data_IF_509600820699
#
_entry.id   IF_509600820699
#
_cell.length_a   1.000
_cell.length_b   1.000
_cell.length_c   1.000
_cell.angle_alpha   90.00
_cell.angle_beta   90.00
_cell.angle_gamma   90.00
#
_symmetry.space_group_name_H-M   'P 1'
#
loop_
_entity.id
_entity.type
_entity.pdbx_description
1 polymer ?
#
# COMPACT_ATOMS: atom_id res chain seq x y z
N UNK A 1 34.05 20.48 -71.07
CA UNK A 1 33.23 20.21 -72.83
C UNK A 1 31.89 19.94 -72.77
N UNK A 2 31.58 20.86 -73.31
CA UNK A 2 30.08 21.24 -73.16
C UNK A 2 29.47 20.06 -74.42
N UNK A 3 28.05 19.27 -74.10
CA UNK A 3 26.81 19.38 -75.28
C UNK A 3 25.58 19.34 -74.44
N UNK A 4 24.63 19.77 -75.71
CA UNK A 4 23.20 20.54 -74.82
C UNK A 4 21.94 19.42 -75.06
N UNK A 5 21.27 19.68 -74.73
CA UNK A 5 19.75 18.54 -74.52
C UNK A 5 19.22 18.58 -76.09
N UNK A 6 17.99 17.99 -75.53
CA UNK A 6 16.96 18.79 -76.55
C UNK A 6 15.80 19.15 -75.60
N UNK A 7 14.56 19.46 -76.05
CA UNK A 7 13.81 19.98 -75.51
C UNK A 7 12.24 20.00 -75.85
N UNK A 8 11.41 19.92 -74.65
CA UNK A 8 9.95 20.43 -75.19
C UNK A 8 9.08 19.51 -76.34
N UNK A 9 7.22 19.37 -75.24
CA UNK A 9 6.38 19.53 -75.75
C UNK A 9 5.25 20.34 -74.68
N UNK A 10 4.66 21.48 -74.48
CA UNK A 10 3.84 22.49 -74.72
C UNK A 10 2.44 22.42 -72.96
N UNK A 11 2.64 23.26 -72.68
CA UNK A 11 1.57 24.44 -72.81
C UNK A 11 -0.20 23.76 -72.26
N UNK A 12 -0.41 24.43 -71.36
CA UNK A 12 -0.80 25.53 -70.70
C UNK A 12 -1.66 25.67 -69.71
N UNK A 13 -1.33 26.27 -68.60
CA UNK A 13 -1.85 28.25 -67.80
C UNK A 13 -2.38 28.01 -67.53
N UNK A 14 -2.40 28.67 -65.91
CA UNK A 14 -3.07 29.53 -65.04
C UNK A 14 -4.36 28.76 -63.88
N UNK A 15 -4.49 29.05 -62.54
CA UNK A 15 -4.19 30.13 -61.92
C UNK A 15 -3.64 29.85 -60.51
N UNK A 16 -3.04 30.46 -59.32
CA UNK A 16 -2.66 31.69 -58.86
C UNK A 16 -3.70 31.29 -57.50
N UNK A 17 -3.55 31.18 -56.68
CA UNK A 17 -2.69 32.19 -55.66
C UNK A 17 -1.76 32.27 -55.02
N UNK A 18 -0.47 32.83 -54.42
CA UNK A 18 -0.05 32.68 -53.48
C UNK A 18 -0.16 33.92 -52.35
N UNK A 19 0.02 33.77 -50.84
CA UNK A 19 0.91 34.36 -50.29
C UNK A 19 1.35 34.05 -48.96
N UNK A 20 2.74 34.04 -48.63
CA UNK A 20 3.48 33.99 -47.38
C UNK A 20 3.45 34.52 -45.99
N UNK A 21 4.40 34.47 -45.24
CA UNK A 21 4.20 34.28 -43.79
C UNK A 21 5.44 35.58 -44.03
N UNK A 22 4.96 36.19 -42.34
CA UNK A 22 5.59 36.10 -41.23
C UNK A 22 4.91 37.19 -40.07
N UNK A 23 4.93 36.69 -38.84
CA UNK A 23 5.10 37.92 -37.88
C UNK A 23 3.90 37.81 -36.38
N UNK A 24 4.25 37.32 -35.55
CA UNK A 24 3.44 37.41 -34.22
C UNK A 24 4.17 39.23 -33.52
N UNK A 25 3.31 40.10 -33.02
CA UNK A 25 2.86 39.78 -31.51
C UNK A 25 1.46 40.29 -31.11
N UNK A 26 0.72 39.95 -29.59
CA UNK A 26 0.43 40.13 -28.62
C UNK A 26 -1.16 40.25 -28.67
N UNK A 27 -1.93 39.61 -28.27
CA UNK A 27 -3.43 39.70 -27.64
C UNK A 27 -3.95 40.88 -26.59
N UNK A 28 -4.48 42.09 -27.32
CA UNK A 28 -4.96 42.80 -26.26
C UNK A 28 -6.40 43.31 -27.05
N UNK A 29 -7.43 43.93 -25.96
CA UNK A 29 -8.90 44.21 -26.34
C UNK A 29 -10.38 43.07 -27.02
N UNK A 30 -10.61 42.74 -25.68
CA UNK A 30 -11.83 42.78 -25.48
C UNK A 30 -12.26 43.30 -24.22
N UNK A 31 -12.39 44.56 -24.07
CA UNK A 31 -13.01 45.05 -22.48
C UNK A 31 -13.67 45.98 -22.98
N UNK A 32 -15.56 46.47 -23.06
CA UNK A 32 -15.81 47.17 -21.92
C UNK A 32 -17.06 47.82 -22.54
N UNK A 33 -18.65 47.51 -22.13
CA UNK A 33 -18.51 48.32 -20.37
C UNK A 33 -19.78 47.71 -20.05
N UNK A 34 -20.39 47.77 -19.08
CA UNK A 34 -20.57 48.94 -18.17
C UNK A 34 -22.50 48.54 -17.49
N UNK A 35 -22.74 48.49 -16.16
CA UNK A 35 -23.90 48.87 -15.90
C UNK A 35 -23.85 47.95 -14.45
N UNK A 36 -23.12 48.95 -12.88
CA UNK A 36 -23.12 48.40 -11.63
C UNK A 36 -24.21 48.83 -11.09
N UNK A 37 -24.65 47.88 -9.80
CA UNK A 37 -25.68 48.32 -9.01
C UNK A 37 -25.15 48.00 -7.82
N UNK A 38 -24.05 48.43 -7.06
CA UNK A 38 -23.93 48.13 -5.41
C UNK A 38 -24.66 49.06 -4.74
N UNK A 39 -25.71 48.54 -3.51
CA UNK A 39 -25.87 48.69 -2.21
C UNK A 39 -26.74 47.87 -1.77
N UNK A 40 -26.05 46.94 -0.79
CA UNK A 40 -26.51 46.87 0.61
C UNK A 40 -25.30 46.29 1.48
N UNK A 41 -25.96 46.92 2.83
CA UNK A 41 -24.66 46.85 4.12
C UNK A 41 -24.68 45.43 4.54
N UNK A 42 -23.41 45.09 5.16
CA UNK A 42 -23.49 44.68 6.56
C UNK A 42 -24.42 43.97 7.21
N UNK A 43 -24.47 42.65 7.99
CA UNK A 43 -25.10 41.90 8.59
C UNK A 43 -24.27 40.82 9.10
N UNK A 44 -23.98 40.47 10.22
CA UNK A 44 -22.61 39.19 10.80
C UNK A 44 -23.39 38.34 10.50
N UNK A 45 -22.77 36.95 10.50
CA UNK A 45 -23.72 35.76 10.97
C UNK A 45 -22.28 35.26 11.88
N UNK A 46 -22.65 35.67 13.12
CA UNK A 46 -22.44 34.68 14.38
C UNK A 46 -22.70 33.03 13.55
N UNK A 47 -21.28 32.72 13.49
CA UNK A 47 -21.91 31.34 13.13
C UNK A 47 -20.93 30.54 14.11
N UNK A 48 -22.77 30.08 14.94
CA UNK A 48 -22.52 29.41 16.02
C UNK A 48 -22.12 27.98 15.25
N UNK A 49 -20.93 27.33 16.00
CA UNK A 49 -20.38 26.20 15.43
C UNK A 49 -21.27 25.17 15.92
N UNK A 50 -21.37 23.83 14.25
CA UNK A 50 -22.19 22.99 14.18
C UNK A 50 -22.14 22.16 15.57
N UNK A 51 -22.89 20.97 16.25
CA UNK A 51 -22.84 19.89 17.19
C UNK A 51 -21.36 18.97 16.98
N UNK A 52 -21.08 19.12 15.32
CA UNK A 52 -20.19 18.45 14.76
C UNK A 52 -18.58 18.50 14.81
N UNK A 53 -18.35 19.97 14.61
CA UNK A 53 -17.37 21.07 14.97
C UNK A 53 -17.46 20.49 16.31
N UNK A 54 -18.12 20.85 17.18
CA UNK A 54 -17.78 20.62 18.79
C UNK A 54 -17.04 19.26 19.22
N UNK A 55 -17.97 17.98 18.90
CA UNK A 55 -17.49 16.64 18.72
C UNK A 55 -15.61 17.06 18.48
N UNK A 56 -15.62 17.28 17.19
CA UNK A 56 -14.41 17.19 16.87
C UNK A 56 -13.34 18.25 17.40
N UNK A 57 -13.42 19.28 18.11
CA UNK A 57 -12.41 19.95 18.64
C UNK A 57 -12.43 19.11 19.87
N UNK A 58 -12.92 18.62 20.95
CA UNK A 58 -13.01 17.84 22.08
C UNK A 58 -12.12 16.53 22.06
N UNK A 59 -12.13 16.22 20.55
CA UNK A 59 -11.18 14.48 20.72
C UNK A 59 -9.76 15.29 20.45
N UNK A 60 -9.79 16.31 19.60
CA UNK A 60 -8.72 16.84 19.29
C UNK A 60 -7.61 17.64 20.80
N UNK A 61 -8.60 17.95 21.72
CA UNK A 61 -7.77 18.32 22.82
C UNK A 61 -7.76 17.07 24.04
N UNK A 62 -8.29 15.81 24.09
CA UNK A 62 -7.94 15.08 24.69
C UNK A 62 -6.42 14.08 23.97
N UNK A 63 -6.51 14.30 22.19
CA UNK A 63 -5.19 13.90 21.86
C UNK A 63 -4.45 14.05 21.65
N UNK A 64 -4.40 15.74 22.34
CA UNK A 64 -2.81 16.42 22.66
C UNK A 64 -2.58 16.62 24.42
N UNK A 65 -3.83 16.19 24.90
CA UNK A 65 -3.52 15.93 26.50
C UNK A 65 -3.05 14.36 26.83
N UNK A 66 -2.86 13.62 25.87
CA UNK A 66 -2.50 12.03 26.13
C UNK A 66 -1.03 11.99 25.84
N UNK A 67 -0.65 13.04 24.84
CA UNK A 67 0.37 12.87 24.20
C UNK A 67 1.26 13.74 25.24
N UNK A 68 1.06 14.93 25.88
CA UNK A 68 2.11 15.24 26.84
C UNK A 68 2.25 14.53 28.31
N UNK A 69 0.80 13.77 28.31
CA UNK A 69 1.40 13.11 29.64
C UNK A 69 2.39 12.05 29.49
N UNK A 70 2.36 11.41 28.24
CA UNK A 70 3.12 10.69 27.55
C UNK A 70 4.60 11.08 27.33
N UNK A 71 5.13 12.45 26.92
CA UNK A 71 6.21 13.11 27.00
C UNK A 71 6.43 13.23 28.51
N UNK A 72 6.56 13.62 29.53
CA UNK A 72 6.59 13.33 30.54
C UNK A 72 7.59 12.13 31.65
N UNK A 73 6.79 11.24 31.10
CA UNK A 73 7.39 9.74 31.20
C UNK A 73 8.85 9.52 31.08
N UNK A 74 9.53 10.54 29.85
CA UNK A 74 10.83 10.09 29.37
C UNK A 74 11.21 11.38 29.70
N UNK A 75 11.08 12.33 30.46
CA UNK A 75 12.23 13.04 31.19
C UNK A 75 13.00 13.06 31.82
N UNK A 76 14.26 13.04 31.12
CA UNK A 76 15.33 12.46 32.38
C UNK A 76 15.49 14.01 33.51
N UNK A 77 15.32 13.11 34.63
CA UNK A 77 15.98 14.16 35.98
C UNK A 77 16.50 14.71 36.08
N UNK A 78 16.89 15.91 35.48
CA UNK A 78 18.60 16.70 35.36
C UNK A 78 18.75 16.77 36.91
N UNK A 79 19.28 16.75 37.69
CA UNK A 79 20.46 16.80 38.88
C UNK A 79 21.29 15.57 39.63
N UNK A 80 21.26 14.93 38.76
CA UNK A 80 22.86 13.99 39.49
C UNK A 80 24.24 13.90 38.63
N UNK A 81 25.09 14.13 39.33
CA UNK A 81 26.47 14.29 38.92
C UNK A 81 26.36 12.63 38.17
N UNK A 82 27.20 12.77 36.82
CA UNK A 82 27.91 11.38 36.14
C UNK A 82 29.10 11.02 37.19
N UNK A 83 29.04 10.11 37.68
CA UNK A 83 29.84 9.10 38.21
C UNK A 83 30.42 7.94 36.98
N UNK A 84 31.99 8.62 36.09
CA UNK A 84 31.94 8.06 35.07
C UNK A 84 32.80 6.58 35.83
N UNK A 85 32.22 5.52 35.92
CA UNK A 85 33.04 3.91 36.28
C UNK A 85 31.74 2.99 36.17
N UNK A 86 31.07 2.69 36.01
CA UNK A 86 30.12 1.83 35.65
C UNK A 86 29.26 1.44 34.46
N UNK A 87 29.66 1.90 33.62
CA UNK A 87 29.55 1.13 32.20
C UNK A 87 30.05 -0.08 31.73
N UNK A 88 29.81 -1.15 32.36
CA UNK A 88 30.12 -2.64 31.70
C UNK A 88 28.87 -3.16 32.06
N UNK A 89 27.64 -2.78 31.70
CA UNK A 89 26.50 -3.74 32.27
C UNK A 89 26.35 -4.10 30.78
N UNK A 90 26.09 -6.04 30.45
CA UNK A 90 26.58 -6.34 29.53
C UNK A 90 25.10 -6.08 28.68
N UNK A 91 24.66 -6.39 27.55
CA UNK A 91 23.61 -6.37 26.52
C UNK A 91 22.30 -7.28 26.94
N UNK A 92 22.88 -7.96 27.98
CA UNK A 92 21.64 -9.17 28.66
C UNK A 92 20.49 -8.68 29.33
N UNK A 93 20.17 -7.27 29.50
CA UNK A 93 18.67 -6.94 30.35
C UNK A 93 18.83 -5.28 29.44
N UNK A 94 18.69 -5.09 28.19
CA UNK A 94 17.82 -4.00 27.89
C UNK A 94 16.57 -4.50 27.80
N UNK A 95 15.53 -3.73 27.93
CA UNK A 95 14.08 -4.07 27.86
C UNK A 95 13.84 -4.58 26.65
N UNK A 96 13.57 -5.37 26.61
CA UNK A 96 13.10 -6.00 25.02
C UNK A 96 11.82 -5.22 25.01
N UNK A 97 11.68 -4.79 23.25
CA UNK A 97 10.01 -3.89 23.19
C UNK A 97 9.05 -5.32 23.16
N UNK A 98 8.07 -4.64 24.18
CA UNK A 98 6.50 -5.47 24.14
C UNK A 98 6.20 -5.86 22.87
N UNK A 99 5.66 -7.50 22.78
CA UNK A 99 5.15 -7.80 22.47
C UNK A 99 4.03 -7.24 21.18
N UNK A 100 3.62 -7.00 19.94
CA UNK A 100 3.04 -6.28 19.45
C UNK A 100 1.73 -7.27 18.42
N UNK A 101 0.44 -8.13 19.16
CA UNK A 101 -0.44 -8.26 18.44
C UNK A 101 -0.83 -9.56 18.22
N UNK A 102 -1.46 -10.76 17.87
CA UNK A 102 -1.44 -11.71 16.95
C UNK A 102 -0.90 -13.45 17.64
N UNK A 103 -0.09 -13.10 19.19
CA UNK A 103 0.94 -13.99 19.19
C UNK A 103 -0.04 -15.31 19.70
N UNK A 104 -1.04 -15.10 20.74
CA UNK A 104 -1.74 -16.27 20.97
C UNK A 104 -2.03 -17.30 20.54
N UNK A 105 -2.20 -17.55 18.92
CA UNK A 105 -2.41 -18.64 17.92
C UNK A 105 -1.46 -18.81 17.27
N UNK A 106 0.11 -19.16 17.38
CA UNK A 106 1.40 -18.95 16.14
C UNK A 106 0.84 -20.20 16.30
N UNK A 107 0.77 -21.04 14.91
CA UNK A 107 0.90 -22.42 14.23
C UNK A 107 -0.58 -22.95 14.26
N UNK A 108 -1.71 -21.99 15.25
CA UNK A 108 -2.89 -22.61 15.36
C UNK A 108 -4.13 -22.04 15.03
N UNK A 109 -3.92 -20.70 14.70
CA UNK A 109 -4.68 -19.77 14.09
C UNK A 109 -5.35 -20.31 13.14
N UNK A 110 -6.53 -20.21 13.47
CA UNK A 110 -7.93 -20.79 12.53
C UNK A 110 -8.28 -19.81 11.66
N UNK A 111 -8.14 -18.30 11.84
CA UNK A 111 -8.33 -17.09 10.77
C UNK A 111 -7.50 -16.89 9.80
N UNK A 112 -6.26 -17.57 9.27
CA UNK A 112 -5.42 -17.69 8.30
C UNK A 112 -6.17 -18.89 7.04
N UNK A 113 -6.54 -18.08 5.88
CA UNK A 113 -7.56 -17.66 5.29
C UNK A 113 -6.61 -18.76 3.88
N UNK A 114 -6.39 -20.16 4.13
CA UNK A 114 -5.66 -20.84 2.90
C UNK A 114 -6.36 -20.47 1.21
N UNK A 115 -5.42 -19.61 0.02
CA UNK A 115 -5.81 -19.39 -1.01
C UNK A 115 -6.21 -21.29 -1.70
N UNK A 116 -7.27 -21.04 -2.61
CA UNK A 116 -8.05 -22.13 -3.00
C UNK A 116 -7.82 -22.38 -4.21
N UNK A 117 -6.87 -21.33 -5.09
CA UNK A 117 -6.54 -21.44 -6.34
C UNK A 117 -4.79 -21.04 -6.51
N UNK A 118 -3.93 -21.63 -7.37
CA UNK A 118 -2.42 -21.32 -7.42
C UNK A 118 -2.18 -20.05 -7.24
N UNK A 119 -3.02 -19.25 -7.97
CA UNK A 119 -2.54 -17.38 -8.19
C UNK A 119 -3.50 -16.28 -7.41
N UNK A 120 -4.31 -17.10 -6.22
CA UNK A 120 -5.11 -16.29 -5.54
C UNK A 120 -4.68 -15.97 -4.77
N UNK A 121 -3.41 -15.97 -3.55
CA UNK A 121 -2.90 -15.49 -2.60
C UNK A 121 -2.82 -14.07 -2.09
N UNK A 122 -3.17 -13.37 -3.35
CA UNK A 122 -3.71 -11.26 -3.28
C UNK A 122 -5.32 -11.78 -2.37
N UNK A 123 -5.91 -12.42 -3.34
CA UNK A 123 -7.13 -12.39 -2.73
C UNK A 123 -7.30 -12.69 -1.57
N UNK A 124 -6.87 -13.80 -0.91
CA UNK A 124 -6.84 -14.48 0.21
C UNK A 124 -6.22 -13.03 0.92
N UNK A 125 -4.94 -12.44 1.01
CA UNK A 125 -4.58 -11.37 1.72
C UNK A 125 -5.82 -10.36 1.68
N UNK A 126 -6.29 -9.99 0.80
CA UNK A 126 -7.31 -8.78 1.10
C UNK A 126 -8.16 -9.44 1.62
N UNK A 127 -9.23 -10.61 1.58
CA UNK A 127 -9.78 -11.01 2.40
C UNK A 127 -9.61 -10.86 4.05
N UNK A 128 -8.14 -11.64 4.29
CA UNK A 128 -7.89 -11.37 5.60
C UNK A 128 -7.67 -10.33 6.40
N UNK A 129 -7.08 -9.13 5.71
CA UNK A 129 -6.77 -7.90 6.18
C UNK A 129 -7.99 -7.29 6.46
N UNK A 130 -9.43 -7.58 5.14
CA UNK A 130 -10.60 -7.03 5.59
C UNK A 130 -11.36 -7.46 6.76
N UNK A 131 -11.47 -8.68 7.11
CA UNK A 131 -11.81 -9.66 8.24
C UNK A 131 -10.68 -8.99 9.36
N UNK A 132 -9.43 -8.66 9.30
CA UNK A 132 -8.43 -8.57 10.80
C UNK A 132 -9.46 -6.94 10.85
N UNK A 133 -9.26 -6.09 9.96
CA UNK A 133 -9.64 -4.59 10.47
C UNK A 133 -10.96 -4.48 10.58
N UNK A 134 -12.10 -5.84 10.68
CA UNK A 134 -13.46 -5.42 10.58
C UNK A 134 -13.89 -5.10 9.81
N UNK A 135 -13.50 -4.56 8.94
CA UNK A 135 -14.01 -3.80 7.25
C UNK A 135 -14.60 -4.66 5.94
N UNK A 136 -14.25 -6.05 6.42
CA UNK A 136 -15.24 -7.01 5.42
C UNK A 136 -16.38 -6.65 5.33
N UNK A 137 -17.09 -6.85 3.88
CA UNK A 137 -17.88 -6.28 3.85
C UNK A 137 -19.31 -6.90 4.25
N UNK A 138 -20.22 -6.91 5.25
CA UNK A 138 -21.01 -7.28 6.15
C UNK A 138 -22.03 -8.60 4.91
N UNK A 139 -21.36 -9.34 3.71
CA UNK A 139 -22.52 -9.76 2.79
C UNK A 139 -22.19 -11.16 3.63
N UNK A 140 -22.99 -11.95 3.15
CA UNK A 140 -22.97 -12.95 3.96
C UNK A 140 -22.80 -14.32 2.93
N UNK A 141 -21.36 -14.12 2.56
CA UNK A 141 -19.97 -14.38 1.63
C UNK A 141 -19.16 -15.48 2.34
N UNK A 142 -18.92 -16.74 2.28
CA UNK A 142 -17.76 -17.90 2.28
C UNK A 142 -16.63 -16.68 2.27
N UNK A 143 -15.53 -16.78 3.06
CA UNK A 143 -14.09 -16.73 2.16
C UNK A 143 -13.30 -16.97 1.12
N UNK A 144 -13.97 -18.05 0.26
CA UNK A 144 -13.85 -18.62 -0.97
C UNK A 144 -14.39 -18.02 -2.22
N UNK A 145 -16.11 -17.26 -1.46
CA UNK A 145 -16.47 -16.39 -2.29
C UNK A 145 -16.20 -15.28 -2.84
N UNK A 146 -15.98 -14.47 -1.76
CA UNK A 146 -15.30 -13.45 -1.48
C UNK A 146 -13.62 -13.35 -2.06
N UNK A 147 -12.82 -14.83 -2.33
CA UNK A 147 -11.69 -14.59 -3.22
C UNK A 147 -11.74 -14.33 -4.40
N UNK A 148 -13.14 -15.46 -4.52
CA UNK A 148 -13.28 -15.44 -5.96
C UNK A 148 -14.54 -14.45 -6.93
N UNK A 149 -14.69 -13.58 -5.85
CA UNK A 149 -15.07 -12.43 -6.41
C UNK A 149 -14.19 -11.16 -6.44
N UNK A 150 -13.41 -11.08 -5.80
CA UNK A 150 -12.06 -10.11 -5.75
C UNK A 150 -11.19 -10.76 -7.15
N UNK A 151 -10.86 -11.70 -7.43
CA UNK A 151 -9.72 -12.21 -8.41
C UNK A 151 -10.74 -12.56 -9.58
N UNK A 152 -12.45 -12.19 -9.66
CA UNK A 152 -12.96 -12.27 -11.23
C UNK A 152 -13.11 -10.76 -11.60
N UNK A 153 -13.12 -9.83 -10.21
CA UNK A 153 -13.34 -8.69 -10.63
C UNK A 153 -12.30 -7.79 -10.72
N UNK A 154 -11.05 -8.30 -10.16
CA UNK A 154 -9.38 -7.40 -10.11
C UNK A 154 -8.22 -8.06 -10.60
N UNK A 155 -8.30 -9.44 -11.62
CA UNK A 155 -7.44 -9.56 -12.36
C UNK A 155 -7.79 -10.42 -13.18
N UNK A 156 -6.40 -10.67 -14.08
CA UNK A 156 -6.79 -11.95 -15.18
C UNK A 156 -6.54 -12.92 -14.84
N UNK A 157 -6.34 -13.64 -13.55
CA UNK A 157 -6.30 -15.39 -13.02
C UNK A 157 -4.84 -15.31 -13.24
N UNK A 158 -3.84 -14.86 -13.53
CA UNK A 158 -2.19 -14.76 -13.65
C UNK A 158 -1.81 -14.69 -11.83
N UNK A 159 -2.47 -13.67 -11.03
CA UNK A 159 -1.69 -13.38 -9.85
C UNK A 159 -2.42 -11.87 -9.39
N UNK A 160 -2.20 -11.36 -8.47
CA UNK A 160 -2.20 -10.30 -7.88
C UNK A 160 -1.40 -9.38 -7.95
N UNK A 161 -1.19 -8.42 -9.12
CA UNK A 161 -0.29 -6.99 -8.96
C UNK A 161 -0.42 -6.12 -7.86
N UNK A 162 0.58 -5.10 -7.11
CA UNK A 162 0.25 -4.41 -6.10
C UNK A 162 -0.56 -3.45 -6.33
N UNK A 163 -1.45 -3.08 -7.84
CA UNK A 163 -2.32 -2.19 -7.66
C UNK A 163 -3.35 -2.81 -7.83
N UNK A 164 -3.86 -4.34 -8.18
CA UNK A 164 -4.88 -4.63 -8.23
C UNK A 164 -5.07 -5.30 -6.66
N UNK A 165 -4.28 -5.51 -6.09
CA UNK A 165 -4.74 -5.81 -4.28
C UNK A 165 -4.53 -5.04 -3.99
N UNK A 166 -4.35 -3.15 -4.26
CA UNK A 166 -5.11 -2.23 -3.57
C UNK A 166 -6.40 -1.94 -3.82
N UNK A 167 -6.73 -2.13 -4.90
CA UNK A 167 -8.00 -1.95 -5.32
C UNK A 167 -9.01 -3.14 -4.71
N UNK A 168 -8.35 -4.35 -4.57
CA UNK A 168 -8.95 -5.58 -3.95
C UNK A 168 -9.48 -5.01 -2.25
N UNK A 169 -7.96 -4.67 -1.73
CA UNK A 169 -8.00 -3.76 -0.83
C UNK A 169 -9.10 -2.72 0.01
N UNK A 170 -9.30 -1.93 -1.63
CA UNK A 170 -10.03 -0.43 -1.42
C UNK A 170 -11.89 -1.36 -1.55
N UNK A 171 -12.43 -2.62 -2.05
CA UNK A 171 -13.28 -2.98 -2.03
C UNK A 171 -13.95 -4.04 -0.62
N UNK A 172 -12.96 -4.56 0.07
CA UNK A 172 -12.63 -4.90 1.76
C UNK A 172 -13.15 -3.60 2.24
N UNK A 173 -13.21 -2.54 2.42
CA UNK A 173 -13.33 -1.51 3.12
C UNK A 173 -12.27 -0.81 3.68
N UNK A 174 -10.66 -1.06 2.98
CA UNK A 174 -9.27 -0.99 4.05
C UNK A 174 -8.77 0.08 2.50
N UNK A 175 -8.19 0.57 3.24
CA UNK A 175 -7.05 1.06 2.06
C UNK A 175 -5.77 1.21 2.22
N UNK A 176 -4.88 1.68 1.50
CA UNK A 176 -3.61 1.40 1.51
C UNK A 176 -2.99 3.25 2.04
N UNK A 177 -2.11 3.20 2.89
CA UNK A 177 -1.64 4.49 3.44
C UNK A 177 -0.39 5.14 3.30
N UNK A 178 0.25 3.29 3.39
CA UNK A 178 1.88 3.64 3.09
C UNK A 178 2.42 2.66 2.29
N UNK A 179 3.32 2.50 0.94
CA UNK A 179 4.30 1.79 0.39
C UNK A 179 5.07 2.19 0.30
N UNK A 180 6.14 0.87 0.51
CA UNK A 180 7.87 0.87 0.32
C UNK A 180 8.22 -0.12 -0.79
N UNK A 181 9.40 0.14 -1.76
CA UNK A 181 9.74 -1.20 -2.53
C UNK A 181 10.58 -2.36 -1.75
N UNK A 182 10.45 -1.60 -0.19
CA UNK A 182 11.54 -2.60 0.80
C UNK A 182 10.68 -2.87 1.74
N UNK A 183 11.20 -3.29 2.81
CA UNK A 183 10.47 -3.57 4.22
C UNK A 183 10.98 -2.63 4.90
N UNK A 184 10.32 -1.44 5.25
CA UNK A 184 10.20 -0.44 6.30
C UNK A 184 10.10 -1.24 7.58
N UNK A 185 10.97 -1.47 8.40
CA UNK A 185 10.34 -2.34 9.53
C UNK A 185 10.30 -0.94 11.04
N UNK A 186 10.53 0.22 10.49
CA UNK A 186 10.11 1.27 11.58
C UNK A 186 8.94 1.50 11.21
N UNK A 187 8.23 1.92 9.86
CA UNK A 187 6.90 2.30 9.59
C UNK A 187 6.47 0.83 9.63
N UNK A 188 6.43 -0.29 9.56
CA UNK A 188 5.75 -1.73 10.04
C UNK A 188 5.70 -1.50 11.63
N UNK A 189 6.37 -1.62 12.34
CA UNK A 189 6.29 -2.04 13.63
C UNK A 189 5.60 -0.25 14.08
N UNK A 190 5.61 0.40 13.87
CA UNK A 190 4.46 2.07 14.22
C UNK A 190 3.13 1.65 13.61
N UNK A 191 3.06 1.15 12.58
CA UNK A 191 1.63 0.78 11.61
C UNK A 191 1.04 -0.41 12.59
N UNK A 192 1.80 -2.08 12.97
CA UNK A 192 1.66 -2.48 13.92
C UNK A 192 0.85 -2.13 15.32
N UNK A 193 1.62 -1.01 15.86
CA UNK A 193 1.48 -0.70 17.20
C UNK A 193 0.13 0.31 17.53
N UNK A 194 -0.19 0.64 16.05
CA UNK A 194 -1.45 1.43 16.27
C UNK A 194 -2.81 0.69 15.73
N UNK A 195 -2.41 -0.91 15.53
CA UNK A 195 -3.72 -1.26 15.13
C UNK A 195 -3.76 -2.18 13.67
N UNK A 196 -2.82 -1.02 12.52
CA UNK A 196 -2.28 -1.20 11.35
C UNK A 196 -2.17 -2.74 10.83
N UNK A 197 -2.44 -3.05 9.79
CA UNK A 197 -1.58 -3.94 9.27
C UNK A 197 -0.62 -4.26 7.99
N UNK A 198 -0.10 -5.37 7.55
CA UNK A 198 0.68 -4.64 6.33
C UNK A 198 0.28 -5.82 5.50
N UNK A 199 -0.05 -5.92 3.75
CA UNK A 199 0.23 -6.55 2.56
C UNK A 199 1.79 -6.18 2.27
N UNK A 200 2.42 -7.59 2.44
CA UNK A 200 3.77 -7.86 2.02
C UNK A 200 4.21 -8.94 0.94
N UNK A 201 5.09 -8.26 -0.35
CA UNK A 201 5.35 -9.49 -1.31
C UNK A 201 6.71 -9.97 -1.35
N UNK A 202 6.89 -10.94 -0.88
CA UNK A 202 8.11 -11.85 -0.91
C UNK A 202 7.96 -13.17 -1.80
N UNK A 203 9.57 -13.51 -1.52
CA UNK A 203 9.98 -14.72 -2.51
C UNK A 203 9.57 -15.45 -1.59
N UNK A 204 8.47 -16.08 -2.26
CA UNK A 204 8.34 -17.59 -0.68
C UNK A 204 8.97 -19.00 -0.57
N UNK A 205 10.31 -18.42 -1.03
CA UNK A 205 11.12 -19.11 -0.25
C UNK A 205 11.31 -18.97 1.20
N UNK A 206 10.92 -17.96 1.70
CA UNK A 206 11.16 -17.73 2.79
C UNK A 206 10.14 -17.73 4.03
N UNK A 207 8.63 -18.58 3.33
CA UNK A 207 7.25 -18.86 4.01
C UNK A 207 7.41 -20.32 3.32
N UNK A 208 7.81 -20.85 2.68
CA UNK A 208 7.52 -22.18 2.25
C UNK A 208 8.89 -23.22 3.25
N UNK A 209 8.05 -24.06 4.58
CA UNK A 209 9.01 -24.49 4.91
C UNK A 209 9.13 -26.20 4.28
N UNK A 210 9.01 -26.01 3.30
CA UNK A 210 9.83 -26.84 2.63
C UNK A 210 10.93 -26.53 1.52
N UNK A 211 11.22 -25.78 1.45
CA UNK A 211 12.39 -24.74 0.58
C UNK A 211 13.63 -25.10 1.27
N UNK A 212 14.52 -24.94 0.65
CA UNK A 212 15.92 -25.73 0.52
C UNK A 212 16.73 -24.26 0.55
N UNK A 213 17.82 -24.09 1.82
CA UNK A 213 18.67 -23.06 1.66
C UNK A 213 19.07 -22.34 0.22
N UNK A 214 19.09 -21.27 -0.07
CA UNK A 214 19.70 -20.74 -1.41
C UNK A 214 18.52 -21.16 -2.70
N UNK A 215 17.26 -21.85 -2.63
CA UNK A 215 16.42 -21.66 -3.57
C UNK A 215 15.07 -20.71 -3.89
N UNK A 216 15.23 -20.40 -5.33
CA UNK A 216 14.36 -19.08 -5.78
C UNK A 216 12.61 -19.16 -5.71
N UNK A 217 11.83 -18.70 -5.05
CA UNK A 217 10.48 -19.40 -4.62
C UNK A 217 9.81 -18.37 -5.93
N UNK A 218 8.26 -17.64 -5.69
CA UNK A 218 8.01 -17.54 -6.96
C UNK A 218 7.44 -15.91 -5.66
N UNK A 219 7.25 -14.47 -6.66
CA UNK A 219 6.65 -13.56 -5.86
C UNK A 219 5.02 -13.91 -5.02
N UNK A 220 4.93 -13.89 -3.98
CA UNK A 220 3.77 -14.30 -3.26
C UNK A 220 3.03 -13.43 -2.36
N UNK A 221 2.21 -12.87 -1.87
CA UNK A 221 1.78 -12.03 -1.05
C UNK A 221 1.38 -12.69 0.25
N UNK A 222 1.89 -12.12 1.59
CA UNK A 222 1.41 -12.50 2.92
C UNK A 222 1.44 -11.02 3.70
N UNK A 223 0.54 -11.46 4.75
CA UNK A 223 -0.28 -10.51 5.85
C UNK A 223 1.22 -10.57 6.49
N UNK A 224 1.07 -9.32 7.40
CA UNK A 224 2.37 -9.49 9.08
C UNK A 224 0.82 -8.51 9.40
N UNK A 225 0.99 -9.17 11.04
CA UNK A 225 0.36 -9.09 11.98
C UNK A 225 0.76 -8.33 12.99
N UNK A 226 1.86 -8.90 13.47
CA UNK A 226 2.29 -8.55 14.30
C UNK A 226 3.95 -9.00 14.76
N UNK A 227 4.91 -8.59 16.24
CA UNK A 227 5.70 -8.60 16.52
C UNK A 227 6.53 -9.16 17.51
N UNK A 228 7.02 -10.11 17.26
CA UNK A 228 7.35 -10.58 19.12
C UNK A 228 8.23 -10.08 20.03
N UNK A 229 8.93 -10.08 21.32
CA UNK A 229 9.38 -9.50 21.88
C UNK A 229 10.89 -10.15 21.60
N UNK A 230 10.88 -11.10 20.49
CA UNK A 230 12.09 -11.26 19.65
C UNK A 230 12.81 -10.64 18.45
N UNK A 231 11.59 -9.56 18.66
CA UNK A 231 11.53 -8.79 17.27
C UNK A 231 11.68 -9.44 15.91
N UNK A 232 10.59 -11.06 15.78
CA UNK A 232 10.08 -11.66 14.79
C UNK A 232 8.80 -11.06 14.74
N UNK A 233 8.71 -11.25 12.93
CA UNK A 233 7.15 -10.79 12.80
C UNK A 233 6.30 -12.14 12.50
N UNK A 234 4.99 -11.67 13.12
CA UNK A 234 4.06 -13.06 12.95
C UNK A 234 3.45 -12.37 11.58
N UNK A 235 3.89 -13.63 10.53
CA UNK A 235 3.29 -13.57 8.86
C UNK A 235 2.13 -14.70 8.40
N UNK A 236 0.99 -14.21 7.97
CA UNK A 236 0.23 -15.32 7.50
C UNK A 236 0.68 -15.35 6.05
N UNK A 237 0.64 -16.80 5.92
CA UNK A 237 1.03 -17.10 4.53
C UNK A 237 -0.33 -18.21 4.21
N UNK A 238 -1.33 -17.42 3.16
CA UNK A 238 -2.26 -17.61 2.45
C UNK A 238 -1.93 -19.37 1.62
N UNK A 239 -0.89 -19.86 1.65
CA UNK A 239 -0.32 -20.24 0.84
C UNK A 239 -0.68 -22.12 1.07
N UNK A 240 -0.03 -21.92 2.92
CA UNK A 240 0.26 -23.10 3.61
C UNK A 240 -1.21 -23.05 4.34
N UNK A 241 -1.79 -21.99 4.56
CA UNK A 241 -3.28 -21.87 5.92
C UNK A 241 -2.37 -21.21 6.97
N UNK A 242 -1.28 -20.95 7.77
CA UNK A 242 -0.50 -21.61 8.58
C UNK A 242 0.00 -19.77 8.76
N UNK A 243 0.31 -19.34 10.10
CA UNK A 243 1.24 -18.28 10.54
C UNK A 243 2.55 -19.05 10.59
N UNK A 244 3.37 -17.72 10.45
CA UNK A 244 4.94 -18.42 10.98
C UNK A 244 5.42 -17.05 11.43
N UNK A 245 6.63 -17.52 12.49
CA UNK A 245 7.02 -16.13 12.67
C UNK A 245 8.49 -16.06 12.02
N UNK A 246 9.02 -15.25 11.27
CA UNK A 246 9.86 -14.96 10.44
C UNK A 246 10.76 -13.75 11.02
N UNK A 247 12.37 -13.99 11.58
CA UNK A 247 12.86 -12.59 11.68
C UNK A 247 12.94 -11.18 11.04
N UNK A 248 12.95 -10.19 11.71
CA UNK A 248 12.85 -8.80 10.62
C UNK A 248 13.92 -8.35 9.40
N UNK A 249 15.15 -9.69 9.46
CA UNK A 249 16.09 -9.41 8.42
C UNK A 249 15.94 -10.48 7.37
N UNK A 250 14.84 -11.74 7.88
CA UNK A 250 14.62 -12.83 7.06
C UNK A 250 13.34 -12.38 6.31
N UNK A 251 12.53 -11.54 6.63
CA UNK A 251 11.47 -10.99 6.22
C UNK A 251 12.44 -9.95 4.67
N UNK A 252 12.89 -8.91 5.56
CA UNK A 252 13.54 -7.77 4.63
C UNK A 252 14.28 -8.44 3.30
N UNK A 253 14.98 -9.16 3.48
CA UNK A 253 15.97 -10.24 2.35
C UNK A 253 14.80 -10.76 1.37
N UNK A 254 13.72 -11.17 1.98
CA UNK A 254 12.50 -12.17 1.19
C UNK A 254 11.90 -10.71 0.29
N UNK A 255 11.56 -9.79 0.62
CA UNK A 255 11.21 -8.85 0.23
C UNK A 255 12.14 -8.46 -1.21
N UNK A 256 13.56 -8.26 -0.78
CA UNK A 256 14.78 -7.85 -1.74
C UNK A 256 15.08 -8.37 -2.44
N UNK A 257 14.70 -10.11 -2.51
CA UNK A 257 15.12 -11.25 -3.25
C UNK A 257 13.83 -10.94 -4.22
N UNK A 258 12.64 -10.81 -3.64
CA UNK A 258 11.15 -10.64 -4.60
C UNK A 258 11.61 -9.86 -5.65
N UNK A 259 11.99 -8.62 -5.16
CA UNK A 259 11.95 -7.35 -6.07
C UNK A 259 13.08 -7.53 -7.61
N UNK A 260 14.36 -8.19 -6.88
CA UNK A 260 15.62 -8.25 -7.81
C UNK A 260 14.89 -9.77 -9.13
N UNK A 261 14.16 -10.92 -8.43
CA UNK A 261 13.85 -12.02 -8.91
C UNK A 261 13.10 -11.77 -9.71
N UNK A 262 11.88 -10.85 -9.28
CA UNK A 262 10.73 -11.07 -9.91
C UNK A 262 10.57 -9.37 -10.23
N UNK A 263 10.85 -8.74 -10.26
CA UNK A 263 10.58 -7.36 -10.99
C UNK A 263 9.30 -6.72 -9.81
N UNK A 264 8.96 -7.48 -9.31
CA UNK A 264 8.04 -7.02 -8.14
C UNK A 264 7.83 -7.25 -6.27
N UNK A 265 8.04 -6.25 -5.55
CA UNK A 265 8.40 -5.96 -4.22
C UNK A 265 7.30 -5.17 -3.35
N UNK A 266 7.70 -5.88 -2.25
CA UNK A 266 7.53 -4.42 -1.01
C UNK A 266 6.30 -4.69 -0.13
N UNK A 267 5.98 -3.12 0.28
CA UNK A 267 5.34 -3.51 1.45
C UNK A 267 3.95 -2.87 1.22
N UNK A 268 3.06 -2.84 1.41
CA UNK A 268 1.80 -1.77 2.12
C UNK A 268 1.16 -1.70 3.47
N UNK A 269 1.38 -0.70 4.01
CA UNK A 269 0.59 -0.33 5.08
C UNK A 269 -0.82 -0.50 4.82
N UNK A 270 -1.93 -1.03 5.68
CA UNK A 270 -3.55 -0.77 5.24
C UNK A 270 -4.03 -0.84 6.80
N UNK A 271 -5.06 0.10 6.37
CA UNK A 271 -5.79 0.50 7.06
C UNK A 271 -7.13 0.41 6.98
N UNK A 272 -8.36 0.63 8.25
CA UNK A 272 -9.50 0.81 7.99
C UNK A 272 -9.78 1.90 6.99
N UNK A 273 -10.73 1.78 5.68
CA UNK A 273 -11.02 2.89 5.14
C UNK A 273 -12.34 3.80 5.73
N UNK A 274 -12.49 3.93 6.63
CA UNK A 274 -13.56 4.66 7.24
C UNK A 274 -13.34 6.05 6.92
N UNK A 275 -15.04 6.37 6.08
CA UNK A 275 -14.58 7.91 5.63
C UNK A 275 -15.01 8.15 4.04
N UNK A 276 -14.10 7.35 3.59
CA UNK A 276 -13.61 6.68 2.27
C UNK A 276 -14.69 6.09 1.18
N UNK A 277 -14.90 6.21 0.32
CA UNK A 277 -15.77 5.42 -0.64
C UNK A 277 -14.58 4.35 -1.28
N UNK A 278 -14.87 3.25 -1.81
CA UNK A 278 -14.02 2.59 -2.12
C UNK A 278 -13.38 3.11 -3.49
N UNK A 279 -13.85 4.00 -4.22
CA UNK A 279 -13.44 4.36 -5.54
C UNK A 279 -11.90 5.30 -5.03
N UNK A 280 -12.23 5.79 -4.30
CA UNK A 280 -11.55 6.72 -3.73
C UNK A 280 -10.19 6.22 -2.80
N UNK A 281 -10.75 5.16 -2.04
CA UNK A 281 -9.45 4.46 -1.44
C UNK A 281 -8.94 3.64 -2.41
N UNK A 282 -8.87 3.10 -3.45
CA UNK A 282 -8.98 2.44 -4.87
C UNK A 282 -7.86 3.19 -5.24
N UNK A 283 -8.47 4.86 -6.33
CA UNK A 283 -7.23 5.87 -6.53
C UNK A 283 -6.27 5.56 -6.07
N UNK A 284 -6.20 6.74 -4.25
CA UNK A 284 -5.11 6.85 -3.62
C UNK A 284 -4.28 5.65 -3.46
N UNK A 285 -4.75 4.61 -3.35
CA UNK A 285 -3.74 3.48 -2.66
C UNK A 285 -3.38 2.80 -4.41
N UNK A 286 -3.64 3.09 -5.33
CA UNK A 286 -3.05 2.64 -6.51
C UNK A 286 -1.88 3.50 -6.88
N UNK A 287 -2.05 4.59 -6.65
CA UNK A 287 -0.97 5.79 -6.82
C UNK A 287 0.13 5.61 -6.35
N UNK A 288 -0.07 5.22 -4.93
CA UNK A 288 1.01 4.31 -3.59
C UNK A 288 1.64 3.33 -4.63
N UNK A 289 0.83 2.43 -5.13
CA UNK A 289 1.36 1.33 -5.19
C UNK A 289 2.46 1.42 -6.41
N UNK A 290 2.42 2.43 -7.41
CA UNK A 290 2.92 2.23 -8.28
C UNK A 290 5.05 2.21 -8.31
N UNK A 291 5.16 2.65 -6.98
CA UNK A 291 6.44 2.21 -6.72
C UNK A 291 6.76 0.69 -6.18
N UNK A 292 5.61 0.17 -6.32
CA UNK A 292 6.47 -1.13 -5.96
C UNK A 292 6.22 -2.55 -7.29
N UNK A 293 6.14 -2.12 -8.42
CA UNK A 293 6.30 -2.75 -9.78
C UNK A 293 5.03 -3.39 -10.20
N UNK A 294 4.73 -3.87 -11.50
CA UNK A 294 3.79 -4.38 -11.91
C UNK A 294 3.81 -5.53 -12.34
N UNK A 295 4.65 -6.33 -11.25
CA UNK A 295 4.61 -8.23 -11.36
C UNK A 295 3.15 -8.85 -10.54
N UNK A 296 2.50 -9.82 -11.16
CA UNK A 296 1.96 -10.79 -10.36
C UNK A 296 2.35 -11.61 -9.16
N UNK A 297 1.71 -11.06 -8.33
CA UNK A 297 2.25 -11.72 -7.08
C UNK A 297 0.92 -12.82 -6.93
N UNK A 298 1.70 -14.26 -7.23
CA UNK A 298 0.77 -15.27 -7.89
C UNK A 298 0.91 -16.95 -7.59
N UNK A 299 1.96 -16.98 -6.97
CA UNK A 299 3.14 -18.26 -6.55
C UNK A 299 3.31 -18.29 -5.25
N UNK A 300 2.99 -19.34 -4.93
CA UNK A 300 4.00 -20.40 -3.27
C UNK A 300 4.47 -21.60 -4.26
N UNK A 301 5.66 -21.98 -3.91
CA UNK A 301 6.02 -23.10 -3.68
C UNK A 301 5.38 -24.29 -3.37
N UNK A 302 4.68 -23.93 -2.16
CA UNK A 302 4.29 -24.61 -1.20
C UNK A 302 2.78 -25.70 -1.92
N UNK A 303 2.86 -24.51 -3.05
CA UNK A 303 0.81 -25.49 -4.21
C UNK A 303 1.37 -25.99 -5.32
N UNK A 304 2.40 -26.09 -5.66
CA UNK A 304 3.24 -26.92 -6.75
C UNK A 304 2.42 -28.42 -7.05
N UNK A 305 1.56 -28.91 -6.00
CA UNK A 305 0.66 -30.11 -6.14
C UNK A 305 -0.56 -30.03 -6.57
N UNK A 306 -1.17 -28.61 -6.68
CA UNK A 306 -2.89 -28.47 -6.85
C UNK A 306 -3.01 -28.61 -8.41
N UNK A 307 -3.36 -29.88 -8.82
CA UNK A 307 -3.36 -30.23 -10.20
C UNK A 307 -3.02 -31.74 -10.43
N UNK A 308 -2.18 -32.15 -9.67
CA UNK A 308 -1.44 -33.69 -9.84
C UNK A 308 -2.34 -34.96 -9.04
N UNK A 309 -3.33 -34.91 -8.36
CA UNK A 309 -4.17 -35.81 -7.92
C UNK A 309 -5.74 -35.90 -8.70
N UNK A 310 -5.93 -35.13 -9.40
CA UNK A 310 -6.93 -35.68 -10.23
C UNK A 310 -6.25 -36.61 -11.95
N UNK A 311 -6.10 -37.27 -11.96
CA UNK A 311 -5.86 -37.82 -13.31
C UNK A 311 -5.92 -39.52 -12.97
#
# INVERSE_FOLDING_TARGET
>A
MSVSLPSNLLRSILSRVEVTPPGQPSPEAAAQQVGLSQDQVVAGVESTATPVQAEQATDAFAAEALTQTWANRFQPAAGAPLDDSSFRVGLAGAPQAPEIGGWDDVGKDPDVIQQTKENNCGSAVAVMLGNELGTSKTQPESNTQKMDALESRFTDGKGTTPHELSNMLANQGAKVTQTSSTLDKGVLDQALSGGGKAAVMVDSSVVDPTAKGGETGRAHWVTVEGKDDQGRYLVKDPSTGKNVAVDADKLANAVDKSWEQHQGGGMMIVESAQGASEAQAAQEGGEKAVALGNTDGGGSRAMGNFGRESS
#
